data_IF_331435154423
#
_entry.id   IF_331435154423
#
_cell.length_a   1.000
_cell.length_b   1.000
_cell.length_c   1.000
_cell.angle_alpha   90.00
_cell.angle_beta   90.00
_cell.angle_gamma   90.00
#
_symmetry.space_group_name_H-M   'P 1'
#
loop_
_entity.id
_entity.type
_entity.pdbx_description
1 polymer ?
#
# COMPACT_ATOMS: atom_id res chain seq x y z
N UNK A 1 -23.45 2.02 2.91
CA UNK A 1 -23.11 2.79 2.66
C UNK A 1 -21.74 1.72 2.06
N UNK A 2 -21.04 1.86 0.93
CA UNK A 2 -20.41 1.50 0.07
C UNK A 2 -19.33 1.75 0.29
N UNK A 3 -18.26 0.53 1.01
CA UNK A 3 -16.76 0.83 1.21
C UNK A 3 -16.21 1.37 -0.06
N UNK A 4 -15.56 2.69 -0.01
CA UNK A 4 -15.26 3.07 -0.72
C UNK A 4 -13.23 2.80 -0.61
N UNK A 5 -12.93 2.00 -1.75
CA UNK A 5 -11.58 2.15 -1.94
C UNK A 5 -11.30 2.70 -3.60
N UNK A 6 -9.45 2.92 -2.83
CA UNK A 6 -8.63 3.64 -4.02
C UNK A 6 -7.92 2.86 -4.31
N UNK A 7 -7.42 2.49 -5.73
CA UNK A 7 -6.25 1.59 -6.22
C UNK A 7 -5.65 2.50 -6.75
N UNK A 8 -4.35 2.64 -6.98
CA UNK A 8 -3.45 2.83 -7.55
C UNK A 8 -2.40 1.85 -7.97
N UNK A 9 -1.91 1.81 -9.33
CA UNK A 9 -1.22 0.96 -10.47
C UNK A 9 -0.35 1.62 -10.98
N UNK A 10 1.00 1.86 -10.59
CA UNK A 10 2.18 2.43 -11.12
C UNK A 10 3.38 1.18 -11.38
N UNK A 11 3.45 1.22 -13.07
CA UNK A 11 4.42 0.74 -13.53
C UNK A 11 5.39 0.80 -13.40
N UNK A 12 6.48 -0.33 -13.37
CA UNK A 12 7.61 -0.18 -13.25
C UNK A 12 8.33 -0.85 -13.83
N UNK A 13 9.62 -1.05 -14.37
CA UNK A 13 10.28 -1.86 -15.04
C UNK A 13 10.37 -3.48 -14.63
N UNK A 14 9.86 -3.67 -13.51
CA UNK A 14 9.85 -5.30 -12.53
C UNK A 14 8.69 -5.76 -12.24
N UNK A 15 7.29 -4.63 -13.35
CA UNK A 15 6.21 -5.29 -12.82
C UNK A 15 5.27 -4.18 -12.31
N UNK A 16 4.15 -4.03 -12.00
CA UNK A 16 3.29 -3.17 -11.78
C UNK A 16 3.07 -3.21 -10.30
N UNK A 17 3.41 -2.44 -9.16
CA UNK A 17 2.92 -2.36 -8.13
C UNK A 17 0.89 -1.48 -7.99
N UNK A 18 0.65 -2.30 -6.81
CA UNK A 18 -0.68 -2.48 -6.78
C UNK A 18 -1.00 -1.68 -5.88
N UNK A 19 -1.67 -0.52 -5.16
CA UNK A 19 -1.45 0.20 -4.25
C UNK A 19 -3.41 -0.05 -3.75
N UNK A 20 -3.80 -0.83 -2.46
CA UNK A 20 -5.51 -0.88 -2.13
C UNK A 20 -5.50 -0.29 -0.93
N UNK A 21 -6.09 0.90 -0.73
CA UNK A 21 -5.96 1.76 0.20
C UNK A 21 -7.73 1.99 0.39
N UNK A 22 -7.74 1.55 2.10
CA UNK A 22 -9.32 1.28 2.70
C UNK A 22 -8.86 2.03 3.75
N UNK A 23 -10.19 2.90 3.95
CA UNK A 23 -11.06 4.21 5.09
C UNK A 23 -10.25 4.89 5.59
N UNK A 24 -9.92 5.44 6.11
CA UNK A 24 -9.10 6.81 6.50
C UNK A 24 -10.47 8.03 6.11
N UNK A 25 -11.79 8.00 6.08
CA UNK A 25 -12.57 8.67 5.79
C UNK A 25 -14.11 7.72 7.17
N UNK A 26 -14.66 8.77 7.70
CA UNK A 26 -14.35 10.33 8.13
C UNK A 26 -12.98 10.55 8.92
N UNK A 27 -12.73 11.64 8.99
CA UNK A 27 -11.65 12.04 10.03
C UNK A 27 -11.27 11.32 11.22
N UNK A 28 -10.06 10.44 11.60
CA UNK A 28 -9.83 10.16 12.67
C UNK A 28 -10.37 8.68 12.82
N UNK A 29 -10.69 8.31 12.00
CA UNK A 29 -10.73 6.70 11.08
C UNK A 29 -9.77 6.17 11.04
N UNK A 30 -8.94 5.01 11.10
CA UNK A 30 -7.77 4.27 10.88
C UNK A 30 -8.43 3.46 9.51
N UNK A 31 -7.12 3.75 8.73
CA UNK A 31 -7.21 2.95 7.25
C UNK A 31 -5.74 2.01 7.37
N UNK A 32 -6.20 1.09 6.21
CA UNK A 32 -5.09 0.09 5.79
C UNK A 32 -4.63 0.27 4.66
N UNK A 33 -3.36 0.11 4.02
CA UNK A 33 -3.07 0.14 2.41
C UNK A 33 -2.47 -1.41 2.28
N UNK A 34 -2.59 -1.96 1.43
CA UNK A 34 -1.78 -3.02 0.95
C UNK A 34 -1.13 -3.00 -0.26
N UNK A 35 0.20 -3.06 -0.37
CA UNK A 35 0.79 -3.04 -1.96
C UNK A 35 1.27 -4.05 -1.82
N UNK A 36 1.42 -4.45 -3.68
CA UNK A 36 1.59 -5.98 -4.14
C UNK A 36 2.78 -5.36 -5.29
N UNK A 37 3.99 -6.45 -5.92
CA UNK A 37 4.14 -6.27 -6.40
C UNK A 37 4.96 -8.05 -7.03
N UNK A 38 4.67 -8.35 -8.06
CA UNK A 38 4.98 -9.71 -8.19
C UNK A 38 4.49 -10.94 -7.45
N UNK A 39 3.54 -10.68 -6.71
CA UNK A 39 3.39 -11.83 -5.33
C UNK A 39 3.54 -11.68 -4.04
N UNK A 40 4.44 -10.66 -4.29
CA UNK A 40 5.22 -9.93 -2.53
C UNK A 40 4.04 -8.78 -2.12
N UNK A 41 3.51 -9.19 -1.36
CA UNK A 41 2.69 -7.98 -0.41
C UNK A 41 2.71 -7.63 1.31
N UNK A 42 2.86 -6.55 1.31
CA UNK A 42 2.84 -5.75 2.47
C UNK A 42 1.17 -5.22 2.75
N UNK A 43 1.43 -5.38 3.76
CA UNK A 43 -0.02 -4.64 5.03
C UNK A 43 0.40 -3.55 5.81
N UNK A 44 0.35 -2.33 5.38
CA UNK A 44 0.52 -1.53 6.66
C UNK A 44 -0.76 -0.66 7.27
N UNK A 45 -1.21 -0.73 8.80
CA UNK A 45 -2.52 0.09 8.95
C UNK A 45 -2.10 1.70 10.04
N UNK A 46 -2.84 2.38 9.59
CA UNK A 46 -2.79 3.25 10.44
C UNK A 46 -3.62 4.74 9.93
N UNK A 47 -3.38 5.99 10.50
CA UNK A 47 -4.46 7.09 10.93
C UNK A 47 -4.03 7.95 9.82
N UNK A 48 -2.95 7.91 9.32
CA UNK A 48 -3.01 9.06 8.19
C UNK A 48 -2.50 8.38 6.98
N UNK A 49 -3.66 8.66 5.49
CA UNK A 49 -3.30 8.01 4.54
C UNK A 49 -2.33 8.34 4.16
N UNK A 50 -1.57 9.49 3.58
CA UNK A 50 -0.50 9.62 2.83
C UNK A 50 0.81 9.04 3.69
N UNK A 51 0.81 9.11 4.95
CA UNK A 51 1.75 8.60 5.32
C UNK A 51 1.90 7.09 5.53
N UNK A 52 0.51 6.46 5.85
CA UNK A 52 0.44 5.58 5.37
C UNK A 52 0.26 4.33 4.31
N UNK A 53 0.62 5.03 2.80
CA UNK A 53 0.77 4.86 1.61
C UNK A 53 1.95 4.85 1.92
N UNK A 54 3.10 6.16 2.04
CA UNK A 54 4.24 5.73 1.98
C UNK A 54 5.08 4.59 2.58
N UNK A 55 4.59 4.07 3.62
CA UNK A 55 5.09 3.48 4.69
C UNK A 55 4.86 2.04 4.45
N UNK A 56 4.20 1.45 3.49
CA UNK A 56 3.64 0.50 2.65
C UNK A 56 4.63 0.24 1.43
N UNK A 57 4.28 1.22 0.48
CA UNK A 57 5.50 1.73 -0.39
C UNK A 57 7.22 1.17 0.44
N UNK A 58 7.52 1.32 1.09
CA UNK A 58 8.99 1.77 2.11
C UNK A 58 9.26 0.04 2.42
N UNK A 59 8.53 -0.11 3.06
CA UNK A 59 7.98 -1.93 3.61
C UNK A 59 8.37 -2.75 2.53
N UNK A 60 7.40 -2.31 0.99
CA UNK A 60 7.39 -3.36 0.03
C UNK A 60 9.21 -3.54 -0.36
N UNK A 61 9.41 -2.05 -0.98
CA UNK A 61 10.91 -2.54 -1.46
C UNK A 61 11.73 -2.99 -0.14
N UNK A 62 12.12 -2.38 0.64
CA UNK A 62 12.81 -3.08 1.63
C UNK A 62 12.58 -4.53 1.79
N UNK A 63 11.02 -5.08 1.52
CA UNK A 63 11.59 -6.55 1.22
C UNK A 63 11.72 -7.16 -0.14
N UNK A 64 11.28 -6.37 -1.04
CA UNK A 64 11.94 -6.34 -2.82
C UNK A 64 14.09 -6.49 -2.25
N UNK A 65 14.17 -5.48 -1.55
CA UNK A 65 15.59 -5.76 -1.49
C UNK A 65 16.15 -6.85 -1.01
N UNK A 66 15.78 -7.41 0.32
CA UNK A 66 16.18 -8.57 0.64
C UNK A 66 15.59 -10.00 -0.08
N UNK A 67 14.99 -10.00 -1.23
CA UNK A 67 14.90 -11.19 -1.94
C UNK A 67 16.01 -11.03 -2.93
N UNK A 68 16.49 -9.92 -3.12
CA UNK A 68 17.17 -9.92 -4.10
C UNK A 68 19.29 -10.46 -3.65
N UNK A 69 18.70 -10.94 -2.71
CA UNK A 69 20.19 -11.28 -1.75
C UNK A 69 20.31 -12.62 -1.74
#
# INVERSE_FOLDING_TARGET
MGKRMDMFFLPSQHGTIKLFVYGFHPLGNGGQVYAELNGITVKVKGFQRKRVIVRALRKLHELLLNQEQ
#
